data_IF_641171384611
#
_entry.id   IF_641171384611
#
_cell.length_a   1.000
_cell.length_b   1.000
_cell.length_c   1.000
_cell.angle_alpha   90.00
_cell.angle_beta   90.00
_cell.angle_gamma   90.00
#
_symmetry.space_group_name_H-M   'P 1'
#
loop_
_entity.id
_entity.type
_entity.pdbx_description
1 polymer ?
#
# COMPACT_ATOMS: atom_id res chain seq x y z
N UNK A 1 -13.36 -7.89 -8.23
CA UNK A 1 -13.14 -8.27 -6.75
C UNK A 1 -11.43 -8.68 -5.72
N UNK A 2 -11.03 -7.77 -5.16
CA UNK A 2 -10.05 -7.69 -4.50
C UNK A 2 -10.33 -8.34 -3.28
N UNK A 3 -8.99 -8.41 -2.59
CA UNK A 3 -8.63 -9.21 -1.67
C UNK A 3 -7.62 -8.35 -0.77
N UNK A 4 -7.40 -7.96 -0.02
CA UNK A 4 -6.25 -6.80 0.73
C UNK A 4 -5.80 -7.58 2.35
N UNK A 5 -4.93 -8.70 2.86
CA UNK A 5 -5.02 -8.55 3.61
C UNK A 5 -3.52 -8.11 4.34
N UNK A 6 -3.54 -7.90 5.50
CA UNK A 6 -2.45 -7.56 6.60
C UNK A 6 -2.52 -8.41 7.57
N UNK A 7 -1.06 -8.54 7.96
CA UNK A 7 -0.59 -9.45 9.09
C UNK A 7 0.80 -9.01 9.97
N UNK A 8 1.11 -9.02 11.12
CA UNK A 8 1.77 -8.92 11.94
C UNK A 8 3.03 -10.29 11.94
N UNK A 9 4.48 -10.67 12.04
CA UNK A 9 5.03 -11.39 12.68
C UNK A 9 5.52 -11.43 13.62
N UNK A 10 5.31 -12.42 14.04
CA UNK A 10 6.06 -12.38 15.61
C UNK A 10 7.27 -13.13 16.18
N UNK A 11 7.99 -12.50 16.67
CA UNK A 11 9.26 -13.37 17.07
C UNK A 11 9.26 -13.13 18.81
N UNK A 12 10.46 -14.26 19.21
CA UNK A 12 10.45 -14.00 20.90
C UNK A 12 10.35 -12.57 21.64
N UNK A 13 10.92 -11.22 20.81
CA UNK A 13 10.29 -10.10 21.62
C UNK A 13 9.59 -9.30 20.88
N UNK A 14 8.66 -9.80 20.56
CA UNK A 14 7.33 -9.04 20.05
C UNK A 14 7.34 -9.18 18.10
N UNK A 15 6.55 -8.03 17.85
CA UNK A 15 6.18 -7.46 16.63
C UNK A 15 7.61 -7.41 16.00
N UNK A 16 8.15 -8.31 14.97
CA UNK A 16 9.13 -7.93 14.04
C UNK A 16 8.86 -7.62 12.76
N UNK A 17 7.91 -8.02 11.87
CA UNK A 17 7.59 -7.84 10.82
C UNK A 17 6.30 -7.67 10.35
N UNK A 18 5.72 -6.63 9.38
CA UNK A 18 4.38 -5.82 8.65
C UNK A 18 4.61 -6.51 7.91
N UNK A 19 3.37 -7.44 7.35
CA UNK A 19 3.29 -7.79 5.92
C UNK A 19 1.75 -7.42 5.08
N UNK A 20 1.88 -7.21 3.77
CA UNK A 20 0.83 -6.75 3.54
C UNK A 20 0.60 -7.35 1.81
N UNK A 21 -0.50 -7.75 1.81
CA UNK A 21 -0.01 -8.52 0.09
C UNK A 21 -1.77 -8.66 -0.75
N UNK A 22 -1.75 -8.25 -1.36
CA UNK A 22 -3.07 -8.53 -2.45
C UNK A 22 -2.73 -9.17 -3.81
N UNK A 23 -4.01 -9.71 -4.19
CA UNK A 23 -3.77 -9.77 -5.44
C UNK A 23 -3.69 -8.81 -6.45
N UNK A 24 -3.76 -9.47 -7.79
CA UNK A 24 -3.22 -8.19 -8.93
C UNK A 24 -4.43 -8.30 -9.26
N UNK A 25 -5.92 -8.75 -9.71
CA UNK A 25 -6.52 -8.66 -10.61
C UNK A 25 -7.46 -7.42 -10.47
N UNK A 26 -7.88 -6.07 -11.31
CA UNK A 26 -8.65 -5.61 -11.74
C UNK A 26 -9.93 -6.22 -12.08
N UNK A 27 -10.99 -5.84 -12.19
CA UNK A 27 -12.19 -6.41 -12.34
C UNK A 27 -13.25 -5.24 -12.94
N UNK A 28 -13.67 -5.03 -13.86
CA UNK A 28 -14.63 -3.96 -14.44
C UNK A 28 -16.36 -4.79 -14.75
N UNK A 29 -17.03 -4.34 -14.36
CA UNK A 29 -17.93 -5.53 -14.52
C UNK A 29 -17.95 -6.72 -14.49
N UNK A 30 -18.18 -7.43 -15.46
CA UNK A 30 -18.69 -9.32 -15.51
C UNK A 30 -17.39 -9.83 -16.12
N UNK A 31 -17.16 -9.10 -17.56
CA UNK A 31 -15.66 -9.81 -17.95
C UNK A 31 -14.99 -9.03 -18.42
N UNK A 32 -14.56 -7.76 -17.98
CA UNK A 32 -13.44 -7.47 -18.12
C UNK A 32 -12.51 -7.40 -17.37
N UNK A 33 -11.17 -7.83 -17.13
CA UNK A 33 -10.57 -7.94 -16.27
C UNK A 33 -8.71 -7.88 -16.30
N UNK A 34 -7.85 -7.63 -15.71
CA UNK A 34 -6.75 -7.36 -15.74
C UNK A 34 -6.09 -7.61 -14.80
N UNK A 35 -4.92 -8.65 -14.93
CA UNK A 35 -4.80 -9.63 -13.58
C UNK A 35 -2.67 -9.15 -13.53
N UNK A 36 -2.28 -7.97 -13.66
CA UNK A 36 -1.21 -7.42 -13.50
C UNK A 36 -1.20 -6.35 -12.69
N UNK A 37 -2.33 -5.82 -12.23
CA UNK A 37 -2.86 -4.29 -11.42
C UNK A 37 -1.68 -4.48 -10.08
N UNK A 38 -0.91 -3.46 -9.88
CA UNK A 38 0.19 -3.06 -8.95
C UNK A 38 -1.04 -2.28 -7.75
N UNK A 39 -1.30 -3.33 -6.29
CA UNK A 39 -2.15 -2.61 -5.53
C UNK A 39 -2.08 -2.57 -3.81
N UNK A 40 -0.28 -2.97 -3.89
CA UNK A 40 0.62 -2.64 -2.89
C UNK A 40 1.51 -1.67 -2.90
N UNK A 41 2.03 -1.09 -2.04
CA UNK A 41 3.03 0.12 -2.45
C UNK A 41 3.88 0.46 -1.20
N UNK A 42 4.89 0.78 -1.21
CA UNK A 42 5.88 0.87 0.49
C UNK A 42 6.67 1.65 -0.11
N UNK A 43 6.82 3.02 0.97
CA UNK A 43 8.35 4.04 1.23
C UNK A 43 9.79 3.20 1.19
N UNK A 44 10.30 3.53 0.24
CA UNK A 44 11.97 3.08 0.41
C UNK A 44 12.31 4.13 1.53
N UNK A 45 11.96 4.65 2.44
CA UNK A 45 12.72 5.72 3.23
C UNK A 45 12.15 5.50 4.46
N UNK A 46 10.63 5.35 4.67
CA UNK A 46 10.20 5.22 5.60
C UNK A 46 9.26 3.82 6.15
N UNK A 47 8.87 3.70 7.19
CA UNK A 47 8.23 2.28 8.04
C UNK A 47 6.75 2.65 7.10
N UNK A 48 6.70 2.98 6.30
CA UNK A 48 4.85 3.02 5.32
C UNK A 48 4.93 2.58 4.43
N UNK A 49 3.68 1.68 4.54
CA UNK A 49 3.02 0.28 3.32
C UNK A 49 1.96 0.75 3.14
N UNK A 50 1.10 0.79 1.59
CA UNK A 50 0.23 1.18 1.72
C UNK A 50 -0.44 0.46 0.12
N UNK A 51 -1.77 -0.10 0.65
CA UNK A 51 -3.04 -0.97 0.08
C UNK A 51 -4.05 -0.45 -0.32
N UNK A 52 -5.05 -0.98 -1.30
CA UNK A 52 -6.34 -0.32 -1.80
C UNK A 52 -6.95 -1.79 -2.63
N UNK A 53 -8.60 -1.18 -1.73
CA UNK A 53 -9.44 -2.26 -2.74
C UNK A 53 -10.08 -1.31 -2.76
N UNK A 54 -10.91 -1.86 -3.46
CA UNK A 54 -12.71 -1.12 -4.09
C UNK A 54 -12.06 -0.61 -5.31
N UNK A 55 -12.54 0.68 -5.35
CA UNK A 55 -13.12 1.66 -6.77
C UNK A 55 -11.28 1.68 -6.98
N UNK A 56 -10.67 1.35 -8.37
CA UNK A 56 -9.38 1.40 -8.62
C UNK A 56 -9.28 2.72 -9.28
N UNK A 57 -9.76 4.02 -9.84
CA UNK A 57 -9.71 4.98 -10.69
C UNK A 57 -9.00 5.92 -9.72
N UNK A 58 -8.88 6.36 -8.19
CA UNK A 58 -8.41 7.17 -7.13
C UNK A 58 -7.01 6.43 -6.85
N UNK A 59 -7.12 5.72 -6.53
CA UNK A 59 -5.77 4.83 -5.95
C UNK A 59 -4.63 4.64 -6.69
N UNK A 60 -5.05 4.51 -7.98
CA UNK A 60 -3.86 3.57 -8.98
C UNK A 60 -3.12 5.16 -9.48
N UNK A 61 -3.89 6.03 -9.29
CA UNK A 61 -3.10 7.63 -9.65
C UNK A 61 -2.15 8.08 -8.35
N UNK A 62 -2.69 8.07 -7.24
CA UNK A 62 -2.57 8.59 -6.20
C UNK A 62 -1.26 8.47 -5.39
N UNK A 63 -1.64 6.92 -5.13
CA UNK A 63 -0.59 6.08 -4.09
C UNK A 63 0.84 5.75 -4.62
N UNK A 64 1.11 5.91 -5.77
CA UNK A 64 2.76 6.21 -6.29
C UNK A 64 3.44 7.20 -6.18
N UNK A 65 2.27 8.42 -6.36
CA UNK A 65 2.85 9.52 -5.91
C UNK A 65 3.13 10.48 -4.91
N UNK A 66 2.23 9.75 -4.23
CA UNK A 66 2.27 9.95 -2.61
C UNK A 66 3.45 9.34 -1.75
N UNK A 67 4.11 7.70 -2.45
CA UNK A 67 5.40 7.27 -1.81
C UNK A 67 5.95 8.24 -2.60
N UNK A 68 6.14 8.52 -4.11
CA UNK A 68 7.23 9.45 -4.36
C UNK A 68 7.76 10.49 -3.56
N UNK A 69 6.94 11.69 -2.89
CA UNK A 69 6.58 12.79 -2.29
C UNK A 69 6.84 12.13 -0.55
N UNK A 70 6.70 11.33 -0.24
CA UNK A 70 7.30 10.55 0.98
C UNK A 70 8.88 10.59 1.06
N UNK A 71 8.84 9.79 0.03
CA UNK A 71 10.32 9.34 -0.48
C UNK A 71 11.65 10.64 -0.29
N UNK A 72 10.89 11.53 -0.98
CA UNK A 72 11.74 12.67 -1.70
C UNK A 72 11.50 13.45 0.15
N UNK A 73 11.07 13.19 1.16
CA UNK A 73 10.94 14.19 2.18
C UNK A 73 9.91 15.20 1.73
N UNK A 74 9.01 15.32 0.85
CA UNK A 74 7.94 16.42 0.95
C UNK A 74 6.58 16.44 1.30
N UNK A 75 6.71 15.19 1.55
CA UNK A 75 4.78 15.25 2.32
C UNK A 75 4.69 15.44 4.25
N UNK A 76 5.81 14.76 4.47
CA UNK A 76 5.56 15.10 6.33
C UNK A 76 7.08 15.77 5.97
N UNK A 77 6.68 16.74 7.78
CA UNK A 77 7.50 17.34 8.32
C UNK A 77 8.31 16.90 9.55
N UNK A 78 9.31 17.34 10.19
CA UNK A 78 10.01 16.79 11.55
C UNK A 78 8.84 16.50 12.82
N UNK A 79 7.64 17.58 12.49
CA UNK A 79 6.76 18.01 13.84
C UNK A 79 5.70 17.20 13.26
N UNK A 80 5.40 16.33 12.29
CA UNK A 80 4.24 15.45 11.99
C UNK A 80 4.62 14.00 12.70
N UNK A 81 5.39 13.76 13.70
CA UNK A 81 6.13 12.55 14.00
C UNK A 81 4.32 11.94 15.43
N UNK A 82 3.97 10.90 15.28
CA UNK A 82 2.88 10.75 16.21
C UNK A 82 3.25 9.92 17.69
N UNK A 83 4.32 10.95 17.96
CA UNK A 83 4.76 11.00 19.15
C UNK A 83 5.31 12.25 19.98
#
# INVERSE_FOLDING_TARGET
>A
MTTLLSWVGIDTHGAASVYIASDSRISWGCSQQWDVGRKVFASKTSPKIFGYCGDVSFPIQILGQLVELIDTGCLFEKNDSYW
#
